data_IF_442710904658
#
_entry.id   IF_442710904658
#
_cell.length_a   1.000
_cell.length_b   1.000
_cell.length_c   1.000
_cell.angle_alpha   90.00
_cell.angle_beta   90.00
_cell.angle_gamma   90.00
#
_symmetry.space_group_name_H-M   'P 1'
#
loop_
_entity.id
_entity.type
_entity.pdbx_description
1 polymer ?
#
# COMPACT_ATOMS: atom_id res chain seq x y z
N UNK A 1 35.40 16.24 -14.32
CA UNK A 1 35.03 15.93 -13.45
C UNK A 1 33.77 15.39 -12.91
N UNK A 2 33.96 13.91 -13.01
CA UNK A 2 32.34 13.04 -13.04
C UNK A 2 31.66 13.60 -11.85
N UNK A 3 30.50 14.15 -11.52
CA UNK A 3 29.32 13.24 -10.50
C UNK A 3 28.80 12.79 -11.05
N UNK A 4 29.58 11.29 -10.55
CA UNK A 4 28.31 10.01 -10.29
C UNK A 4 27.13 10.28 -9.56
N UNK A 5 25.76 10.28 -9.92
CA UNK A 5 25.14 10.14 -9.55
C UNK A 5 24.67 8.89 -9.04
N UNK A 6 24.96 8.61 -7.71
CA UNK A 6 24.81 7.36 -7.15
C UNK A 6 23.26 6.65 -7.21
N UNK A 7 23.42 5.14 -7.85
CA UNK A 7 22.30 4.55 -8.38
C UNK A 7 21.54 4.10 -6.59
N UNK A 8 20.50 4.83 -6.59
CA UNK A 8 19.57 4.66 -5.41
C UNK A 8 18.33 3.93 -6.43
N UNK A 9 18.59 2.43 -7.25
CA UNK A 9 17.58 1.59 -7.22
C UNK A 9 17.10 0.83 -6.33
N UNK A 10 16.20 1.16 -5.49
CA UNK A 10 15.90 0.76 -4.06
C UNK A 10 14.55 1.49 -4.34
N UNK A 11 13.61 0.81 -4.91
CA UNK A 11 12.40 0.72 -5.21
C UNK A 11 11.79 0.51 -3.23
N UNK A 12 11.60 1.68 -2.63
CA UNK A 12 11.08 1.26 -1.30
C UNK A 12 10.19 0.57 -0.85
N UNK A 13 10.57 -0.37 -0.08
CA UNK A 13 9.35 -1.00 0.63
C UNK A 13 8.68 -0.91 1.81
N UNK A 14 7.42 -0.71 2.14
CA UNK A 14 7.03 0.02 3.35
C UNK A 14 5.56 -1.29 3.93
N UNK A 15 5.95 -2.06 4.72
CA UNK A 15 5.52 -2.78 5.48
C UNK A 15 3.76 -2.09 6.11
N UNK A 16 3.02 -2.45 5.85
CA UNK A 16 1.72 -1.27 6.56
C UNK A 16 0.66 -2.43 7.36
N UNK A 17 0.47 -2.26 8.52
CA UNK A 17 -0.66 -2.83 9.09
C UNK A 17 -1.68 -2.11 9.58
N UNK A 18 -3.09 -2.68 9.51
CA UNK A 18 -4.30 -1.69 9.90
C UNK A 18 -4.99 -2.60 11.09
N UNK A 19 -4.89 -1.72 11.86
CA UNK A 19 -5.36 -2.32 13.42
C UNK A 19 -6.78 -1.30 14.02
N UNK A 20 -7.83 -2.63 14.37
CA UNK A 20 -9.02 -1.45 14.66
C UNK A 20 -10.19 -3.03 15.31
N UNK A 21 -11.34 -2.20 16.31
CA UNK A 21 -11.96 -3.30 16.16
C UNK A 21 -13.34 -3.51 15.48
N UNK A 22 -13.74 -4.55 15.57
CA UNK A 22 -14.78 -5.39 14.75
C UNK A 22 -15.82 -4.18 13.61
N UNK A 23 -15.81 -4.17 12.38
CA UNK A 23 -17.22 -3.40 12.02
C UNK A 23 -16.46 -1.77 11.73
N UNK A 24 -15.23 -1.40 11.94
CA UNK A 24 -14.86 -0.38 12.03
C UNK A 24 -14.50 0.46 10.45
N UNK A 25 -14.63 -0.85 9.30
CA UNK A 25 -14.30 -0.68 7.69
C UNK A 25 -12.72 -0.86 7.61
N UNK A 26 -11.57 -1.68 8.33
CA UNK A 26 -10.93 -1.57 8.09
C UNK A 26 -10.01 -1.60 6.95
N UNK A 27 -11.04 -3.29 6.26
CA UNK A 27 -11.27 -3.87 5.17
C UNK A 27 -11.41 -3.00 3.46
N UNK A 28 -12.83 -1.85 3.84
CA UNK A 28 -13.52 -1.12 3.23
C UNK A 28 -12.10 -0.46 2.84
N UNK A 29 -11.32 0.43 3.88
CA UNK A 29 -10.65 1.41 3.79
C UNK A 29 -8.97 0.99 2.64
N UNK A 30 -8.94 -0.02 3.07
CA UNK A 30 -7.54 -1.15 2.41
C UNK A 30 -7.82 -1.13 1.02
N UNK A 31 -9.56 -1.78 0.54
CA UNK A 31 -9.70 -1.79 -0.82
C UNK A 31 -9.82 -1.11 -1.57
N UNK A 32 -10.88 -0.06 -0.95
CA UNK A 32 -10.35 1.58 -1.55
C UNK A 32 -9.00 1.89 -1.99
N UNK A 33 -8.55 2.08 -0.92
CA UNK A 33 -6.61 2.77 -1.13
C UNK A 33 -6.19 1.78 -2.18
N UNK A 34 -6.86 0.30 -2.50
CA UNK A 34 -5.78 -0.37 -3.80
C UNK A 34 -6.04 -0.38 -4.71
N UNK A 35 -7.54 -0.59 -4.54
CA UNK A 35 -8.12 -0.57 -6.44
C UNK A 35 -9.35 0.52 -6.38
N UNK A 36 -9.09 1.62 -5.92
CA UNK A 36 -9.76 3.05 -6.22
C UNK A 36 -11.41 2.85 -6.27
N UNK A 37 -11.74 1.87 -5.81
CA UNK A 37 -13.22 1.54 -5.50
C UNK A 37 -13.57 0.62 -4.36
N UNK A 38 -15.09 1.18 -3.70
CA UNK A 38 -15.93 0.92 -2.73
C UNK A 38 -16.95 0.17 -2.89
N UNK A 39 -16.04 -0.98 -2.12
CA UNK A 39 -16.67 -2.59 -1.89
C UNK A 39 -17.95 -2.50 -1.33
N UNK A 40 -19.61 -2.40 -1.36
CA UNK A 40 -20.31 -2.31 -0.39
C UNK A 40 -20.56 -3.48 0.47
N UNK A 41 -19.97 -4.65 0.05
CA UNK A 41 -20.22 -6.10 0.22
C UNK A 41 -19.24 -7.27 0.20
N UNK A 42 -18.11 -6.77 1.03
CA UNK A 42 -16.77 -7.33 1.53
C UNK A 42 -17.19 -8.49 2.21
N UNK A 43 -16.70 -10.01 1.49
CA UNK A 43 -16.63 -11.03 2.63
C UNK A 43 -15.49 -11.13 3.09
N UNK A 44 -15.73 -11.00 4.58
CA UNK A 44 -14.15 -11.15 5.40
C UNK A 44 -13.83 -12.80 5.70
N UNK A 45 -13.31 -13.18 4.42
CA UNK A 45 -12.50 -14.90 4.65
C UNK A 45 -11.44 -15.09 4.26
N UNK A 46 -10.60 -13.73 3.29
CA UNK A 46 -9.42 -13.45 3.64
C UNK A 46 -8.40 -12.79 3.81
N UNK A 47 -7.26 -12.85 4.89
CA UNK A 47 -6.24 -12.52 5.57
C UNK A 47 -5.58 -11.80 4.31
N UNK A 48 -6.34 -10.99 3.80
CA UNK A 48 -5.46 -10.54 2.08
C UNK A 48 -4.17 -9.59 2.54
N UNK A 49 -3.01 -10.29 2.05
CA UNK A 49 -1.33 -9.08 1.65
C UNK A 49 -2.17 -8.66 0.14
N UNK A 50 -1.71 -6.96 0.46
CA UNK A 50 -1.77 -6.49 -0.80
C UNK A 50 -0.92 -5.77 -1.07
N UNK A 51 -0.25 -5.95 -2.50
CA UNK A 51 0.83 -4.95 -2.64
C UNK A 51 -0.06 -3.87 -3.74
N UNK A 52 0.55 -2.18 -3.19
CA UNK A 52 0.47 -1.37 -4.35
C UNK A 52 1.24 -0.82 -4.61
N UNK A 53 2.15 -0.02 -5.72
CA UNK A 53 2.93 0.75 -6.36
C UNK A 53 2.30 1.85 -6.05
N UNK A 54 3.08 3.07 -5.82
CA UNK A 54 2.91 4.37 -5.57
C UNK A 54 3.90 5.50 -5.41
N UNK A 55 3.78 6.86 -5.54
CA UNK A 55 4.87 8.03 -5.69
C UNK A 55 4.66 8.25 -4.41
N UNK A 56 5.64 8.43 -3.42
CA UNK A 56 6.24 8.95 -2.24
C UNK A 56 7.33 9.59 -1.80
N UNK A 57 7.24 11.26 -1.88
CA UNK A 57 8.32 11.99 -1.62
C UNK A 57 8.69 12.12 -3.03
N UNK A 58 8.21 12.21 -4.34
CA UNK A 58 8.11 12.20 -5.83
C UNK A 58 9.44 10.89 -6.43
N UNK A 59 9.73 9.25 -5.03
CA UNK A 59 10.28 8.07 -5.37
C UNK A 59 8.89 7.37 -5.24
N UNK A 60 9.96 6.23 -6.57
CA UNK A 60 8.51 5.06 -6.53
C UNK A 60 9.06 4.72 -5.48
N UNK A 61 7.96 3.61 -4.83
CA UNK A 61 7.78 3.03 -3.59
C UNK A 61 6.57 2.00 -3.23
N UNK A 62 6.71 0.93 -3.06
CA UNK A 62 5.80 -0.44 -3.24
C UNK A 62 5.27 -0.43 -1.15
N UNK A 63 4.31 -0.31 -1.24
CA UNK A 63 3.34 -0.83 0.01
C UNK A 63 3.15 -2.10 0.16
N UNK A 64 3.28 -2.82 1.52
CA UNK A 64 3.04 -4.22 1.69
C UNK A 64 2.29 -4.75 2.32
#
# INVERSE_FOLDING_TARGET
>A
MSRNHENQSFSQTYKLVVVGGGGVGKSALTIQFIQSYFVTDYDPTIEDSYTKQCVIDDVVARLD
#
